data_IF_301375619781
#
_entry.id   IF_301375619781
#
_cell.length_a   1.000
_cell.length_b   1.000
_cell.length_c   1.000
_cell.angle_alpha   90.00
_cell.angle_beta   90.00
_cell.angle_gamma   90.00
#
_symmetry.space_group_name_H-M   'P 1'
#
loop_
_entity.id
_entity.type
_entity.pdbx_description
1 polymer ?
#
# COMPACT_ATOMS: atom_id res chain seq x y z
N UNK A 1 49.30 -8.99 87.38
CA UNK A 1 48.18 -9.89 86.57
C UNK A 1 47.69 -8.45 85.65
N UNK A 2 47.46 -8.70 84.24
CA UNK A 2 46.37 -8.62 83.56
C UNK A 2 46.37 -7.36 82.34
N UNK A 3 46.12 -7.47 81.44
CA UNK A 3 45.60 -6.82 80.20
C UNK A 3 45.99 -5.79 79.31
N UNK A 4 46.96 -6.38 78.34
CA UNK A 4 46.29 -5.16 77.10
C UNK A 4 47.44 -5.57 75.97
N UNK A 5 47.04 -6.93 75.81
CA UNK A 5 47.54 -7.63 74.13
C UNK A 5 46.84 -8.00 73.43
N UNK A 6 45.47 -8.08 73.54
CA UNK A 6 44.87 -9.33 72.53
C UNK A 6 43.84 -8.62 71.49
N UNK A 7 43.54 -7.36 71.87
CA UNK A 7 42.43 -6.20 70.84
C UNK A 7 43.42 -6.05 69.31
N UNK A 8 44.65 -5.81 69.34
CA UNK A 8 45.04 -5.44 68.46
C UNK A 8 45.70 -6.30 67.13
N UNK A 9 45.60 -7.68 67.16
CA UNK A 9 45.25 -8.68 65.99
C UNK A 9 43.85 -8.82 65.49
N UNK A 10 42.45 -8.48 65.94
CA UNK A 10 42.24 -8.47 65.13
C UNK A 10 41.49 -7.36 64.17
N UNK A 11 41.93 -5.91 64.38
CA UNK A 11 41.81 -5.15 63.35
C UNK A 11 42.76 -4.92 61.76
N UNK A 12 43.67 -5.67 61.86
CA UNK A 12 44.57 -6.14 60.97
C UNK A 12 44.01 -7.33 59.60
N UNK A 13 43.38 -8.02 60.04
CA UNK A 13 42.38 -9.30 59.04
C UNK A 13 41.34 -8.28 58.34
N UNK A 14 41.10 -7.73 58.73
CA UNK A 14 39.85 -6.80 58.23
C UNK A 14 40.33 -5.84 57.39
N UNK A 15 41.64 -5.56 56.85
CA UNK A 15 42.01 -4.84 55.93
C UNK A 15 42.73 -5.11 54.42
N UNK A 16 43.13 -6.99 54.82
CA UNK A 16 43.20 -7.44 53.06
C UNK A 16 42.37 -8.43 52.69
N UNK A 17 41.28 -8.37 52.83
CA UNK A 17 40.37 -8.44 52.18
C UNK A 17 39.67 -7.53 51.01
N UNK A 18 41.12 -7.43 49.96
CA UNK A 18 40.69 -7.38 48.64
C UNK A 18 40.41 -8.84 48.26
N UNK A 19 38.74 -8.88 48.26
CA UNK A 19 38.43 -9.70 47.01
C UNK A 19 38.83 -9.26 45.89
N UNK A 20 40.01 -9.97 45.23
CA UNK A 20 39.29 -9.48 43.67
C UNK A 20 37.65 -9.98 43.14
N UNK A 21 37.38 -8.79 43.29
CA UNK A 21 35.87 -8.50 42.27
C UNK A 21 36.24 -9.39 41.31
N UNK A 22 35.77 -10.61 41.27
CA UNK A 22 35.51 -11.39 40.44
C UNK A 22 34.43 -11.07 39.33
N UNK A 23 34.68 -9.95 38.78
CA UNK A 23 34.11 -9.22 37.72
C UNK A 23 33.63 -10.42 36.41
N UNK A 24 32.92 -11.49 37.08
CA UNK A 24 32.16 -12.13 36.13
C UNK A 24 30.76 -11.66 35.62
N UNK A 25 31.07 -10.34 35.66
CA UNK A 25 30.46 -9.86 34.30
C UNK A 25 31.09 -10.53 32.82
N UNK A 26 30.81 -11.50 32.44
CA UNK A 26 30.90 -12.13 31.08
C UNK A 26 30.52 -11.02 30.33
N UNK A 27 31.52 -10.45 29.67
CA UNK A 27 30.53 -8.56 28.57
C UNK A 27 30.04 -9.90 27.46
N UNK A 28 28.73 -9.33 27.72
CA UNK A 28 27.89 -9.76 26.77
C UNK A 28 27.71 -9.80 25.84
N UNK A 29 29.06 -10.77 24.89
CA UNK A 29 29.14 -10.22 23.52
C UNK A 29 28.21 -10.81 22.99
N UNK A 30 27.71 -10.20 21.71
CA UNK A 30 26.38 -10.45 20.79
C UNK A 30 25.29 -10.43 21.32
N UNK A 31 24.98 -9.40 22.31
CA UNK A 31 23.75 -9.19 22.74
C UNK A 31 22.85 -8.18 21.84
N UNK A 32 24.34 -7.24 21.72
CA UNK A 32 24.36 -5.84 20.92
C UNK A 32 23.42 -4.90 21.71
N UNK A 33 22.54 -3.69 21.27
CA UNK A 33 22.03 -2.49 21.55
C UNK A 33 20.37 -2.71 21.44
N UNK A 34 19.69 -2.57 22.26
CA UNK A 34 17.89 -2.64 22.02
C UNK A 34 17.87 -1.56 20.79
N UNK A 35 18.71 -0.20 21.24
CA UNK A 35 18.65 0.99 19.52
C UNK A 35 19.52 1.31 18.81
N UNK A 36 19.82 0.59 17.58
CA UNK A 36 21.12 1.54 17.24
C UNK A 36 21.03 2.43 16.09
N UNK A 37 21.75 3.44 16.34
CA UNK A 37 21.89 5.09 15.75
C UNK A 37 22.53 5.35 14.98
N UNK A 38 22.65 5.52 13.71
CA UNK A 38 23.51 6.05 12.48
C UNK A 38 22.96 7.36 12.06
N UNK A 39 24.18 8.39 12.65
CA UNK A 39 23.66 9.55 12.78
C UNK A 39 24.97 10.55 12.61
N UNK A 40 25.23 11.98 12.33
CA UNK A 40 25.59 13.19 12.54
C UNK A 40 26.71 13.10 10.90
N UNK A 41 28.01 13.07 10.90
CA UNK A 41 28.99 13.31 10.35
C UNK A 41 29.55 11.73 9.84
N UNK A 42 28.88 11.29 9.54
CA UNK A 42 28.95 9.58 9.62
C UNK A 42 29.24 9.09 8.43
N UNK A 43 30.56 8.57 7.86
CA UNK A 43 31.15 7.70 6.55
C UNK A 43 30.21 6.76 6.52
N UNK A 44 30.38 6.05 4.89
CA UNK A 44 29.81 5.08 4.92
C UNK A 44 30.89 3.49 5.28
N UNK A 45 31.67 3.70 5.51
CA UNK A 45 32.57 2.83 6.29
C UNK A 45 32.48 3.16 7.88
N UNK A 46 32.08 3.69 8.15
CA UNK A 46 32.03 4.20 10.02
C UNK A 46 30.73 3.45 10.43
N UNK A 47 29.40 4.09 9.51
CA UNK A 47 27.94 3.54 9.86
C UNK A 47 28.37 1.92 9.59
N UNK A 48 28.73 1.40 8.67
CA UNK A 48 28.97 -0.10 8.35
C UNK A 48 29.85 -0.63 9.65
N UNK A 49 30.71 -0.18 9.91
CA UNK A 49 31.52 -0.50 11.53
C UNK A 49 30.65 -0.97 12.80
N UNK A 50 30.11 0.66 12.64
CA UNK A 50 28.84 0.61 13.96
C UNK A 50 27.43 -0.51 14.19
N UNK A 51 26.97 -0.97 12.71
CA UNK A 51 26.35 -1.72 12.50
C UNK A 51 26.48 -3.06 13.12
N UNK A 52 27.57 -3.35 12.33
CA UNK A 52 28.35 -4.93 12.76
C UNK A 52 28.66 -5.36 14.01
N UNK A 53 28.95 -3.59 14.86
CA UNK A 53 29.32 -3.91 16.18
C UNK A 53 28.07 -3.67 17.06
N UNK A 54 26.85 -2.95 17.01
CA UNK A 54 25.85 -2.95 17.74
C UNK A 54 24.97 -3.66 17.36
N UNK A 55 24.73 -4.30 16.41
CA UNK A 55 22.94 -5.33 16.19
C UNK A 55 23.97 -6.67 16.65
N UNK A 56 22.42 -6.94 17.37
CA UNK A 56 22.69 -8.57 18.22
C UNK A 56 22.05 -8.74 18.64
N UNK A 57 21.50 -10.09 19.53
CA UNK A 57 20.35 -10.90 19.60
C UNK A 57 19.18 -9.79 20.72
N UNK A 58 19.53 -8.98 21.07
CA UNK A 58 18.62 -7.64 21.62
C UNK A 58 18.14 -6.62 20.73
N UNK A 59 18.48 -6.46 19.90
CA UNK A 59 18.26 -5.16 18.92
C UNK A 59 17.04 -5.16 18.04
N UNK A 60 16.01 -4.13 18.66
CA UNK A 60 14.75 -4.17 18.01
C UNK A 60 14.84 -3.42 17.09
N UNK A 61 15.11 -1.99 17.15
CA UNK A 61 15.59 -0.71 15.85
C UNK A 61 16.70 -0.26 15.81
N UNK A 62 16.26 -0.04 14.32
CA UNK A 62 17.76 0.61 13.88
C UNK A 62 17.52 2.10 13.33
N UNK A 63 18.08 2.97 13.75
CA UNK A 63 17.38 4.76 13.02
C UNK A 63 18.75 5.09 12.35
N UNK A 64 18.04 5.25 11.40
CA UNK A 64 19.48 6.15 10.30
C UNK A 64 19.14 7.65 9.83
N UNK A 65 19.76 8.26 10.96
CA UNK A 65 18.89 9.48 10.71
C UNK A 65 20.23 11.03 10.87
N UNK A 66 19.38 12.18 10.28
CA UNK A 66 20.59 13.51 10.52
C UNK A 66 22.14 12.99 9.75
N UNK A 67 22.13 12.67 9.16
CA UNK A 67 23.80 12.30 8.30
C UNK A 67 23.77 12.98 6.98
N UNK A 68 25.28 13.78 7.25
CA UNK A 68 26.07 14.76 6.21
C UNK A 68 26.63 14.19 6.04
N UNK A 69 27.79 13.08 5.92
CA UNK A 69 28.26 12.32 4.41
C UNK A 69 28.09 10.79 4.05
N UNK A 70 27.17 10.67 4.86
CA UNK A 70 26.57 8.47 4.39
C UNK A 70 25.65 8.90 3.08
N UNK A 71 25.88 7.95 1.74
CA UNK A 71 25.88 7.56 0.60
C UNK A 71 25.45 6.47 0.55
N UNK A 72 25.59 5.61 1.29
CA UNK A 72 25.08 3.81 0.93
C UNK A 72 25.00 3.27 2.51
N UNK A 73 24.96 2.69 2.63
CA UNK A 73 23.96 1.90 4.23
C UNK A 73 23.52 0.39 3.70
N UNK A 74 24.45 -0.24 4.33
CA UNK A 74 23.75 -1.96 4.25
C UNK A 74 23.24 -2.54 5.72
N UNK A 75 22.13 -2.73 6.05
CA UNK A 75 22.13 -2.84 7.24
C UNK A 75 21.68 -4.95 7.32
N UNK A 76 22.34 -5.31 7.71
CA UNK A 76 21.91 -7.49 7.70
C UNK A 76 21.85 -7.42 9.32
N UNK A 77 21.10 -8.56 9.41
CA UNK A 77 20.08 -8.93 9.93
C UNK A 77 19.69 -10.42 10.07
N UNK A 78 20.01 -10.73 11.39
CA UNK A 78 19.55 -12.57 11.05
C UNK A 78 18.54 -12.69 12.73
N UNK A 79 18.19 -11.69 12.96
CA UNK A 79 17.24 -11.57 13.94
C UNK A 79 15.63 -11.02 13.91
N UNK A 80 14.26 -11.25 14.24
CA UNK A 80 13.17 -10.07 13.95
C UNK A 80 13.65 -8.96 14.42
N UNK A 81 13.22 -7.68 13.79
CA UNK A 81 13.13 -6.37 14.26
C UNK A 81 11.70 -5.83 14.39
N UNK A 82 11.83 -5.08 15.21
CA UNK A 82 10.44 -3.86 15.35
C UNK A 82 10.53 -2.95 14.22
N UNK A 83 11.50 -2.12 14.58
CA UNK A 83 11.49 -0.77 12.98
C UNK A 83 12.66 -0.55 12.99
N UNK A 84 12.89 -0.33 11.28
CA UNK A 84 14.12 0.03 10.70
C UNK A 84 13.81 1.82 10.25
N UNK A 85 14.09 2.71 10.59
CA UNK A 85 13.65 4.15 9.98
C UNK A 85 14.68 4.82 9.50
N UNK A 86 14.70 5.63 8.88
CA UNK A 86 15.29 6.74 7.86
C UNK A 86 14.84 8.06 7.73
N UNK A 87 15.44 8.97 7.98
CA UNK A 87 15.06 10.52 8.35
C UNK A 87 16.09 11.38 8.15
N UNK A 88 15.67 12.37 7.13
CA UNK A 88 16.75 13.50 7.22
C UNK A 88 18.62 13.21 7.03
N UNK A 89 18.83 12.32 6.18
CA UNK A 89 19.94 11.88 5.44
C UNK A 89 20.23 13.07 3.79
N UNK A 90 21.08 13.93 4.06
CA UNK A 90 21.36 15.15 3.13
C UNK A 90 21.84 13.88 1.84
N UNK A 91 22.61 13.04 1.79
CA UNK A 91 23.54 12.31 0.74
C UNK A 91 23.23 10.97 0.41
N UNK A 92 22.39 10.57 1.07
CA UNK A 92 21.91 8.82 1.19
C UNK A 92 21.28 8.94 0.04
N UNK A 93 21.92 7.64 -1.12
CA UNK A 93 21.18 7.04 -2.42
C UNK A 93 20.74 6.03 -2.38
N UNK A 94 21.80 4.86 -1.68
CA UNK A 94 21.58 3.71 -1.57
C UNK A 94 21.36 3.39 -0.37
N UNK A 95 20.01 2.36 -0.17
CA UNK A 95 19.38 1.73 0.73
C UNK A 95 19.55 0.22 0.46
N UNK A 96 20.08 -0.69 1.52
CA UNK A 96 20.42 -2.04 1.34
C UNK A 96 19.81 -2.91 2.78
N UNK A 97 18.80 -3.53 2.43
CA UNK A 97 18.31 -3.87 4.11
C UNK A 97 18.17 -5.71 3.46
N UNK A 98 19.23 -6.60 4.57
CA UNK A 98 19.16 -7.62 4.40
C UNK A 98 18.53 -8.26 5.62
N UNK A 99 17.66 -9.30 5.66
CA UNK A 99 17.32 -10.49 6.88
C UNK A 99 17.61 -11.55 5.95
N UNK A 100 17.71 -12.99 7.47
CA UNK A 100 17.86 -14.11 6.67
C UNK A 100 16.48 -14.62 6.96
N UNK A 101 15.61 -14.42 6.34
CA UNK A 101 13.96 -15.21 6.46
C UNK A 101 13.37 -14.88 8.04
N UNK A 102 13.22 -12.86 8.09
CA UNK A 102 13.05 -12.71 9.37
C UNK A 102 11.56 -12.17 8.92
N UNK A 103 11.10 -11.70 9.88
CA UNK A 103 10.23 -10.42 10.28
C UNK A 103 10.51 -8.97 10.68
N UNK A 104 9.69 -8.36 10.35
CA UNK A 104 9.69 -6.79 10.33
C UNK A 104 8.35 -6.15 10.83
N UNK A 105 8.47 -5.20 11.65
CA UNK A 105 7.32 -4.72 12.19
C UNK A 105 6.94 -3.32 11.14
N UNK A 106 7.88 -2.45 11.10
CA UNK A 106 8.15 -1.56 10.14
C UNK A 106 9.49 -0.99 9.36
N UNK A 107 9.13 -1.06 8.04
CA UNK A 107 10.35 -0.48 7.37
C UNK A 107 9.80 1.12 7.22
N UNK A 108 10.39 2.40 7.12
CA UNK A 108 10.21 3.74 6.81
C UNK A 108 10.79 4.42 6.51
N UNK A 109 10.94 4.76 5.32
CA UNK A 109 12.01 5.85 4.63
C UNK A 109 11.33 7.22 4.21
N UNK A 110 11.71 8.13 5.02
CA UNK A 110 10.84 9.61 4.86
C UNK A 110 12.32 10.48 4.02
N UNK A 111 13.04 9.80 4.05
CA UNK A 111 14.42 10.53 2.75
C UNK A 111 13.82 10.40 1.25
N UNK A 112 14.10 11.24 0.31
CA UNK A 112 14.21 11.17 -0.69
C UNK A 112 14.75 12.19 -1.52
N UNK A 113 15.13 13.36 -1.22
CA UNK A 113 15.90 14.51 -2.36
C UNK A 113 17.23 13.24 -2.89
N UNK A 114 18.00 12.15 -2.70
CA UNK A 114 18.93 11.53 -3.34
C UNK A 114 18.97 10.40 -3.75
N UNK A 115 17.63 9.81 -3.09
CA UNK A 115 17.75 7.97 -2.84
C UNK A 115 17.78 8.19 -4.83
N UNK A 116 18.36 6.72 -4.97
CA UNK A 116 18.42 6.23 -6.22
C UNK A 116 18.13 4.16 -5.96
N UNK A 117 18.31 4.05 -4.89
CA UNK A 117 17.89 2.52 -4.82
C UNK A 117 17.58 2.08 -3.77
N UNK A 118 16.59 1.66 -3.61
CA UNK A 118 15.97 0.32 -2.10
C UNK A 118 16.33 -0.76 -2.46
N UNK A 119 16.71 -1.66 -1.90
CA UNK A 119 16.79 -2.82 -1.87
C UNK A 119 16.96 -3.50 -0.47
N UNK A 120 16.02 -4.89 -0.52
CA UNK A 120 14.66 -5.30 0.19
C UNK A 120 15.53 -6.97 0.03
N UNK A 121 15.92 -7.42 0.88
CA UNK A 121 15.96 -8.71 0.29
C UNK A 121 16.06 -9.72 2.00
N UNK A 122 15.77 -11.00 1.77
CA UNK A 122 14.99 -12.35 2.99
C UNK A 122 14.34 -11.51 4.02
N UNK A 123 13.70 -10.67 4.03
CA UNK A 123 12.91 -10.04 4.85
C UNK A 123 11.24 -10.66 4.27
N UNK A 124 10.23 -11.41 5.27
CA UNK A 124 9.58 -12.28 4.96
C UNK A 124 8.42 -12.09 5.19
N UNK A 125 8.11 -11.09 6.27
CA UNK A 125 6.50 -10.57 6.54
C UNK A 125 7.03 -9.26 6.87
N UNK A 126 6.24 -8.43 7.04
CA UNK A 126 6.12 -6.90 7.36
C UNK A 126 4.65 -6.75 7.69
N UNK A 127 4.88 -5.78 9.32
CA UNK A 127 3.45 -5.31 9.35
C UNK A 127 2.89 -4.22 8.39
N UNK A 128 4.20 -3.21 8.33
CA UNK A 128 3.93 -1.69 7.50
C UNK A 128 5.33 -1.75 6.47
N UNK A 129 5.18 -0.89 5.17
CA UNK A 129 6.21 -1.00 4.46
C UNK A 129 5.90 0.45 4.22
N UNK A 130 7.28 1.99 4.75
CA UNK A 130 6.30 3.12 3.89
C UNK A 130 6.95 3.89 3.21
N UNK A 131 7.24 3.95 2.20
CA UNK A 131 7.70 4.54 1.53
C UNK A 131 7.31 5.94 1.08
N UNK A 132 7.68 7.04 1.69
CA UNK A 132 6.77 8.35 1.55
C UNK A 132 7.24 9.27 2.82
N UNK A 133 6.47 10.24 2.63
CA UNK A 133 7.19 11.79 2.98
C UNK A 133 8.54 12.55 1.59
N UNK A 134 9.17 11.95 0.69
CA UNK A 134 9.71 12.66 -0.41
C UNK A 134 8.90 13.76 -0.97
N UNK A 135 7.64 14.04 -0.71
CA UNK A 135 7.04 14.76 -1.13
C UNK A 135 6.91 16.34 -0.54
N UNK A 136 7.92 16.28 0.34
CA UNK A 136 7.87 17.83 0.90
C UNK A 136 8.60 19.10 0.38
N UNK A 137 9.58 17.97 -0.38
CA UNK A 137 10.11 19.21 -1.11
C UNK A 137 10.05 18.60 -3.04
N UNK A 138 9.27 19.13 -4.00
CA UNK A 138 8.83 18.68 -4.79
C UNK A 138 9.97 18.25 -6.09
N UNK A 139 11.28 18.53 -5.34
CA UNK A 139 12.24 18.13 -6.40
C UNK A 139 13.14 16.92 -6.29
N UNK A 140 12.46 15.63 -6.03
CA UNK A 140 13.00 13.98 -6.81
C UNK A 140 14.00 14.41 -7.99
N UNK A 141 15.16 14.69 -7.35
CA UNK A 141 16.11 15.15 -8.76
C UNK A 141 16.55 13.86 -9.37
N UNK A 142 15.51 12.73 -8.75
CA UNK A 142 16.59 11.38 -9.18
C UNK A 142 15.83 10.07 -9.31
N UNK A 143 15.43 9.47 -10.13
CA UNK A 143 14.77 7.98 -10.44
C UNK A 143 15.41 7.11 -9.17
N UNK A 144 14.04 6.73 -8.80
CA UNK A 144 14.11 5.34 -7.75
C UNK A 144 13.79 4.11 -7.91
N UNK A 145 14.37 3.24 -7.86
CA UNK A 145 14.72 1.58 -8.01
C UNK A 145 14.60 0.70 -7.01
N UNK A 146 13.52 0.65 -6.35
CA UNK A 146 12.66 -0.35 -5.36
C UNK A 146 13.00 -1.74 -5.82
N UNK A 147 13.43 -2.59 -5.43
CA UNK A 147 13.42 -4.24 -5.50
C UNK A 147 13.50 -4.51 -4.18
N UNK A 148 12.51 -5.57 -3.74
CA UNK A 148 12.28 -6.41 -3.27
C UNK A 148 11.82 -7.98 -3.64
N UNK A 149 12.51 -8.56 -2.75
CA UNK A 149 12.95 -10.14 -2.73
C UNK A 149 12.04 -10.93 -1.57
N UNK A 150 11.95 -11.41 -1.35
CA UNK A 150 11.28 -12.82 -0.36
C UNK A 150 10.34 -12.10 0.37
N UNK A 151 9.66 -11.09 0.13
CA UNK A 151 8.82 -10.37 1.16
C UNK A 151 7.11 -11.33 0.74
N UNK A 152 6.59 -11.76 1.40
CA UNK A 152 5.47 -12.91 1.20
C UNK A 152 3.95 -11.71 0.99
N UNK A 153 4.20 -11.43 2.88
CA UNK A 153 3.50 -11.00 3.23
C UNK A 153 3.36 -9.11 3.74
N UNK A 154 2.80 -8.44 3.72
CA UNK A 154 2.55 -7.00 4.31
C UNK A 154 1.42 -7.42 5.53
N UNK A 155 1.02 -7.86 6.33
CA UNK A 155 0.14 -7.43 7.65
C UNK A 155 -1.20 -6.36 7.65
N UNK A 156 -0.05 -5.29 7.81
CA UNK A 156 -0.68 -3.71 6.92
C UNK A 156 -0.86 -2.87 6.39
N UNK A 157 0.13 -2.22 6.04
CA UNK A 157 -0.05 -1.22 5.09
C UNK A 157 0.79 -0.87 4.15
N UNK A 158 0.67 -1.58 2.74
CA UNK A 158 1.95 -0.97 1.93
C UNK A 158 1.87 0.32 1.77
N UNK A 159 2.21 1.62 1.65
CA UNK A 159 2.40 3.31 1.62
C UNK A 159 3.27 3.43 0.59
N UNK A 160 3.41 3.90 -0.93
CA UNK A 160 3.75 4.67 -1.73
C UNK A 160 3.20 5.88 -1.72
N UNK A 161 4.65 6.95 -1.27
CA UNK A 161 4.39 8.18 -1.94
C UNK A 161 5.65 8.67 -2.72
N UNK A 162 5.74 8.04 -3.84
CA UNK A 162 7.01 8.10 -4.65
C UNK A 162 6.30 8.97 -5.89
N UNK A 163 6.62 10.22 -5.48
CA UNK A 163 6.57 11.68 -6.95
C UNK A 163 5.25 12.11 -6.77
N UNK A 164 5.11 13.02 -7.08
CA UNK A 164 4.09 13.90 -7.57
C UNK A 164 3.38 13.37 -9.20
N UNK A 165 1.85 13.37 -9.29
CA UNK A 165 1.78 13.40 -10.72
C UNK A 165 2.29 14.25 -11.66
N UNK A 166 2.55 15.14 -11.41
CA UNK A 166 3.12 16.42 -12.38
C UNK A 166 4.83 16.34 -12.32
N UNK A 167 5.05 15.37 -11.89
CA UNK A 167 7.37 14.98 -11.75
C UNK A 167 7.52 13.73 -12.94
N UNK A 168 8.08 14.81 -13.91
CA UNK A 168 8.45 13.97 -15.17
C UNK A 168 9.11 12.34 -14.86
N UNK A 169 9.90 11.95 -13.83
CA UNK A 169 10.46 11.09 -13.21
C UNK A 169 9.65 9.70 -13.05
N UNK A 170 10.51 8.57 -13.98
CA UNK A 170 9.47 7.67 -13.69
C UNK A 170 9.99 6.72 -12.95
N UNK A 171 9.67 6.44 -11.88
CA UNK A 171 10.38 5.45 -10.92
C UNK A 171 10.20 4.06 -11.16
N UNK A 172 10.74 3.23 -10.56
CA UNK A 172 10.69 1.46 -10.65
C UNK A 172 10.34 0.90 -9.53
N UNK A 173 9.54 0.29 -9.26
CA UNK A 173 8.61 -0.46 -8.43
C UNK A 173 8.42 -2.42 -8.49
N UNK A 174 9.50 -2.88 -7.86
CA UNK A 174 9.36 -4.24 -7.89
C UNK A 174 9.15 -5.12 -6.76
N UNK A 175 8.10 -6.10 -6.67
CA UNK A 175 8.06 -6.93 -5.38
C UNK A 175 7.90 -8.28 -6.02
N UNK A 176 8.80 -9.57 -6.02
CA UNK A 176 9.15 -10.27 -6.81
C UNK A 176 7.96 -11.38 -6.49
N UNK A 177 8.05 -11.39 -5.04
CA UNK A 177 7.47 -12.35 -4.39
C UNK A 177 5.59 -12.44 -3.40
N UNK A 178 5.37 -10.94 -3.05
CA UNK A 178 4.46 -10.25 -2.04
C UNK A 178 2.93 -10.53 -2.85
N UNK A 179 2.70 -11.39 -2.13
CA UNK A 179 1.16 -12.45 -2.30
C UNK A 179 -0.04 -11.27 -1.51
N UNK A 180 0.34 -11.14 -0.28
CA UNK A 180 -0.77 -10.72 0.50
C UNK A 180 -0.09 -8.99 1.04
N UNK A 181 -1.38 -8.67 0.59
CA UNK A 181 -1.78 -6.93 2.00
C UNK A 181 -2.62 -6.96 2.49
N UNK A 182 -2.39 -6.88 3.15
CA UNK A 182 -4.10 -6.82 4.85
C UNK A 182 -5.06 -7.58 5.05
N UNK A 183 -4.68 -8.84 4.53
CA UNK A 183 -5.20 -10.45 4.80
C UNK A 183 -6.08 -10.69 5.53
N UNK A 184 -5.85 -9.83 7.30
CA UNK A 184 -5.98 -9.97 8.52
C UNK A 184 -6.98 -8.88 9.21
N UNK A 185 -6.09 -7.50 8.88
CA UNK A 185 -6.80 -6.13 9.27
C UNK A 185 -7.45 -5.42 8.75
N UNK A 186 -9.18 -6.04 9.39
CA UNK A 186 -10.22 -5.31 8.39
C UNK A 186 -9.99 -3.62 8.63
N UNK A 187 -9.30 -3.23 9.75
CA UNK A 187 -9.22 -1.89 10.16
C UNK A 187 -8.16 -0.78 9.67
N UNK A 188 -7.18 -1.88 8.67
CA UNK A 188 -6.22 -1.22 8.19
C UNK A 188 -6.34 0.53 7.62
N UNK A 189 -5.65 1.83 7.75
CA UNK A 189 -5.55 2.84 6.74
C UNK A 189 -5.35 2.39 5.23
N UNK A 190 -5.99 2.87 4.52
CA UNK A 190 -5.71 2.07 2.88
C UNK A 190 -4.39 2.05 2.33
N UNK A 191 -3.65 1.00 1.52
CA UNK A 191 -2.31 1.01 0.68
C UNK A 191 -2.83 2.17 -0.17
N UNK A 192 -2.23 3.16 0.18
CA UNK A 192 -2.38 4.19 -0.97
C UNK A 192 -0.83 4.32 -1.67
N UNK A 193 -1.08 4.13 -3.17
CA UNK A 193 -0.38 3.74 -3.83
C UNK A 193 -0.24 5.14 -4.98
N UNK A 194 1.00 5.86 -4.68
CA UNK A 194 0.89 7.51 -5.53
C UNK A 194 2.44 7.20 -6.36
N UNK A 195 2.80 7.65 -7.25
CA UNK A 195 3.57 8.22 -8.00
C UNK A 195 3.66 7.80 -9.08
N UNK A 196 5.05 8.64 -10.24
CA UNK A 196 5.36 8.07 -11.65
C UNK A 196 5.77 7.08 -11.72
N UNK A 197 5.64 5.96 -12.91
CA UNK A 197 6.69 4.70 -12.78
C UNK A 197 6.50 4.52 -13.92
N UNK A 198 8.05 3.95 -14.55
CA UNK A 198 8.64 3.57 -16.36
C UNK A 198 8.23 1.63 -15.61
N UNK A 199 7.82 1.59 -14.20
CA UNK A 199 7.86 -0.09 -14.39
C UNK A 199 7.32 -0.12 -12.65
N UNK A 200 5.92 -0.87 -12.61
CA UNK A 200 5.30 -1.15 -11.80
C UNK A 200 4.82 -2.87 -11.60
N UNK A 201 5.78 -3.80 -10.64
CA UNK A 201 5.27 -4.93 -10.94
C UNK A 201 4.90 -5.27 -9.71
N UNK A 202 3.95 -6.18 -9.19
CA UNK A 202 3.76 -7.16 -8.35
C UNK A 202 3.22 -8.28 -8.41
N UNK A 203 3.83 -9.65 -9.39
CA UNK A 203 3.68 -10.19 -10.33
C UNK A 203 2.88 -11.31 -9.26
N UNK A 204 2.97 -11.73 -8.09
CA UNK A 204 2.65 -12.82 -7.50
C UNK A 204 1.19 -12.17 -6.34
N UNK A 205 1.05 -10.81 -6.54
CA UNK A 205 -0.03 -10.56 -5.57
C UNK A 205 -1.50 -10.98 -6.29
N UNK A 206 -1.97 -11.47 -4.71
CA UNK A 206 -3.09 -12.51 -4.85
C UNK A 206 -4.29 -12.04 -4.34
N UNK A 207 -3.83 -10.58 -3.13
CA UNK A 207 -4.80 -10.54 -2.37
C UNK A 207 -4.47 -9.03 -1.74
N UNK A 208 -5.10 -8.07 -1.92
CA UNK A 208 -4.96 -6.81 -1.06
C UNK A 208 -6.41 -6.67 -0.53
N UNK A 209 -6.88 -5.53 1.05
CA UNK A 209 -7.55 -5.86 1.23
C UNK A 209 -8.13 -4.30 0.86
N UNK A 210 -7.95 -3.29 1.12
CA UNK A 210 -7.86 -1.91 0.72
C UNK A 210 -6.88 -1.30 0.15
N UNK A 211 -7.04 -0.97 -1.30
CA UNK A 211 -6.16 -0.12 -2.48
C UNK A 211 -6.78 1.34 -2.76
N UNK A 212 -5.75 2.17 -2.64
CA UNK A 212 -6.11 3.22 -2.88
C UNK A 212 -5.13 3.61 -3.96
N UNK A 213 -5.54 4.34 -5.61
CA UNK A 213 -4.63 3.92 -6.68
C UNK A 213 -4.29 5.04 -7.27
N UNK A 214 -3.31 5.69 -7.51
CA UNK A 214 -2.96 7.21 -7.94
C UNK A 214 -1.50 7.05 -8.70
N UNK A 215 -1.48 5.97 -9.35
CA UNK A 215 -0.33 5.26 -9.75
C UNK A 215 -0.04 5.77 -11.44
N UNK A 216 0.81 6.15 -11.60
CA UNK A 216 1.01 6.48 -13.15
C UNK A 216 1.73 5.43 -14.34
N UNK A 217 1.56 4.65 -14.99
CA UNK A 217 2.30 3.54 -15.66
C UNK A 217 1.73 3.43 -17.12
N UNK A 218 2.46 3.19 -18.26
CA UNK A 218 1.20 3.25 -19.67
C UNK A 218 0.76 1.95 -19.23
N UNK A 219 1.26 0.81 -18.86
CA UNK A 219 0.15 -0.38 -18.60
C UNK A 219 0.16 -0.85 -17.22
N UNK A 220 -0.90 -1.08 -16.51
CA UNK A 220 -0.46 -1.83 -15.50
C UNK A 220 -1.50 -3.37 -15.12
N UNK A 221 -1.22 -3.75 -14.82
CA UNK A 221 -1.21 -5.29 -14.74
C UNK A 221 -1.15 -6.39 -13.47
N UNK A 222 -2.58 -6.40 -12.78
CA UNK A 222 -1.87 -7.27 -11.66
C UNK A 222 -2.56 -8.86 -12.23
N UNK A 223 -1.56 -10.17 -12.53
CA UNK A 223 -2.30 -11.08 -13.27
C UNK A 223 -2.80 -11.89 -12.37
N UNK A 224 -2.40 -12.24 -10.80
CA UNK A 224 -2.81 -13.21 -10.39
C UNK A 224 -3.88 -12.20 -8.91
N UNK A 225 -4.19 -10.74 -9.05
CA UNK A 225 -4.85 -10.55 -8.21
C UNK A 225 -6.16 -10.36 -8.40
N UNK A 226 -7.26 -11.40 -7.51
CA UNK A 226 -8.27 -12.45 -7.42
C UNK A 226 -8.89 -11.63 -6.15
N UNK A 227 -8.43 -10.89 -5.59
CA UNK A 227 -9.46 -10.40 -4.25
C UNK A 227 -9.30 -9.18 -4.14
N UNK A 228 -9.98 -8.07 -3.96
CA UNK A 228 -9.96 -6.94 -3.39
C UNK A 228 -11.45 -7.23 -2.79
N UNK A 229 -10.75 -5.95 -1.24
CA UNK A 229 -12.08 -5.70 -0.55
C UNK A 229 -13.00 -3.73 -0.93
N UNK A 230 -11.79 -3.27 -0.95
CA UNK A 230 -12.21 -1.83 -1.70
C UNK A 230 -10.89 -1.54 -2.89
N UNK A 231 -11.15 -1.08 -4.03
CA UNK A 231 -10.69 -0.81 -4.69
C UNK A 231 -10.96 0.83 -5.09
N UNK A 232 -10.28 1.57 -4.80
CA UNK A 232 -10.51 3.36 -5.31
C UNK A 232 -9.08 4.03 -6.26
N UNK A 233 -9.90 3.70 -7.42
CA UNK A 233 -8.57 4.68 -8.28
C UNK A 233 -9.28 6.09 -8.91
N UNK A 234 -8.28 6.75 -7.94
CA UNK A 234 -8.06 8.37 -7.94
C UNK A 234 -7.36 9.02 -8.55
N UNK A 235 -7.77 9.97 -9.66
CA UNK A 235 -6.95 10.90 -10.75
C UNK A 235 -6.46 9.84 -11.85
N UNK A 236 -7.35 8.67 -11.96
CA UNK A 236 -7.01 7.69 -12.96
C UNK A 236 -6.53 7.60 -14.12
N UNK A 237 -6.55 6.50 -14.61
CA UNK A 237 -5.08 6.61 -15.51
C UNK A 237 -5.57 7.09 -17.09
N UNK A 238 -4.56 8.00 -16.74
CA UNK A 238 -4.55 9.63 -18.46
C UNK A 238 -3.71 8.56 -19.48
N UNK A 239 -4.95 8.00 -20.54
CA UNK A 239 -4.08 7.35 -21.13
C UNK A 239 -3.13 6.12 -20.81
N UNK A 240 -3.70 5.14 -19.85
CA UNK A 240 -3.20 4.32 -19.76
C UNK A 240 -4.49 2.80 -19.47
N UNK A 241 -3.73 1.40 -19.47
CA UNK A 241 -4.69 0.45 -19.34
C UNK A 241 -4.54 0.39 -17.95
N UNK A 242 -5.63 -0.24 -17.37
CA UNK A 242 -5.21 -1.28 -15.84
C UNK A 242 -5.82 -2.38 -16.21
N UNK A 243 -5.20 -3.44 -15.87
CA UNK A 243 -5.70 -4.62 -15.64
C UNK A 243 -6.14 -5.82 -14.77
N UNK A 244 -6.68 -6.26 -14.39
CA UNK A 244 -7.39 -7.09 -13.33
C UNK A 244 -7.90 -8.45 -13.79
N UNK A 245 -7.23 -9.57 -14.70
CA UNK A 245 -7.63 -10.32 -15.57
C UNK A 245 -8.32 -11.31 -14.68
N UNK A 246 -8.04 -11.77 -13.32
CA UNK A 246 -9.05 -12.55 -12.48
C UNK A 246 -9.53 -11.81 -11.23
N UNK A 247 -9.90 -10.41 -11.23
CA UNK A 247 -10.45 -10.24 -9.95
C UNK A 247 -12.01 -10.42 -10.23
N UNK A 248 -12.45 -11.52 -9.07
CA UNK A 248 -13.60 -11.86 -9.04
C UNK A 248 -14.97 -11.39 -8.15
N UNK A 249 -14.38 -10.51 -7.48
CA UNK A 249 -15.12 -10.26 -6.49
C UNK A 249 -14.80 -8.51 -6.13
N UNK A 250 -14.89 -7.54 -5.28
CA UNK A 250 -15.03 -6.62 -4.73
C UNK A 250 -16.39 -6.06 -4.09
N UNK A 251 -16.22 -5.41 -2.61
CA UNK A 251 -17.28 -4.81 -2.24
C UNK A 251 -17.25 -3.35 -2.39
N UNK A 252 -16.41 -2.77 -2.61
CA UNK A 252 -15.97 -1.57 -3.28
C UNK A 252 -15.32 -0.89 -4.17
N UNK A 253 -15.63 -0.60 -5.03
CA UNK A 253 -15.01 0.12 -6.73
C UNK A 253 -15.70 1.78 -6.51
N UNK A 254 -14.45 2.32 -6.50
CA UNK A 254 -14.42 3.72 -6.83
C UNK A 254 -13.76 3.82 -7.82
N UNK A 255 -13.94 4.71 -9.00
CA UNK A 255 -12.89 5.31 -9.91
C UNK A 255 -13.26 6.53 -10.35
N UNK A 256 -11.82 7.48 -10.48
CA UNK A 256 -12.05 8.80 -11.63
C UNK A 256 -11.04 8.59 -12.74
N UNK A 257 -11.56 8.10 -13.99
CA UNK A 257 -10.61 7.62 -14.94
C UNK A 257 -11.27 9.01 -16.07
N UNK A 258 -9.83 9.04 -16.46
CA UNK A 258 -9.82 10.33 -17.36
C UNK A 258 -8.96 9.82 -19.10
N UNK A 259 -9.61 9.52 -20.07
CA UNK A 259 -9.65 9.11 -21.37
C UNK A 259 -8.60 7.52 -21.37
N UNK A 260 -8.76 6.42 -19.88
CA UNK A 260 -8.64 5.47 -19.40
C UNK A 260 -9.05 4.24 -19.99
N UNK A 261 -8.35 3.04 -20.04
CA UNK A 261 -9.40 1.64 -19.91
C UNK A 261 -8.91 1.07 -18.63
N UNK A 262 -9.86 0.88 -17.99
CA UNK A 262 -10.07 -0.43 -17.01
C UNK A 262 -10.78 -1.80 -17.17
N UNK A 263 -9.70 -2.99 -17.19
CA UNK A 263 -10.78 -4.21 -17.53
C UNK A 263 -10.48 -4.79 -16.26
N UNK A 264 -11.80 -5.43 -16.07
CA UNK A 264 -12.78 -6.37 -14.91
C UNK A 264 -13.41 -6.90 -15.50
N UNK A 265 -12.63 -7.93 -16.24
CA UNK A 265 -13.37 -9.41 -17.64
C UNK A 265 -13.70 -10.17 -16.70
N UNK A 266 -12.91 -10.40 -14.85
CA UNK A 266 -14.02 -11.61 -14.19
C UNK A 266 -14.79 -11.38 -13.38
N UNK A 267 -14.96 -9.97 -13.40
CA UNK A 267 -15.80 -9.32 -11.99
C UNK A 267 -17.28 -9.86 -12.09
N UNK A 268 -17.84 -10.70 -10.67
CA UNK A 268 -19.19 -11.38 -11.10
C UNK A 268 -20.05 -10.44 -10.48
N UNK A 269 -19.35 -9.94 -8.79
CA UNK A 269 -20.25 -9.22 -8.04
C UNK A 269 -19.50 -8.22 -7.28
N UNK A 270 -20.14 -7.15 -7.21
CA UNK A 270 -19.51 -5.92 -6.51
C UNK A 270 -20.88 -5.42 -5.52
N UNK A 271 -21.05 -4.52 -4.31
CA UNK A 271 -21.76 -3.88 -3.54
C UNK A 271 -21.57 -2.63 -4.06
N UNK A 272 -20.41 -1.77 -3.87
CA UNK A 272 -20.98 -0.49 -4.28
C UNK A 272 -19.54 -0.57 -5.75
N UNK A 273 -20.43 0.05 -7.08
CA UNK A 273 -19.61 0.41 -7.77
C UNK A 273 -20.04 1.68 -8.35
N UNK A 274 -18.87 2.60 -8.12
CA UNK A 274 -18.72 4.46 -8.57
C UNK A 274 -17.90 4.35 -9.92
N UNK A 275 -18.15 5.08 -10.93
CA UNK A 275 -17.69 5.60 -11.21
C UNK A 275 -17.50 7.15 -12.28
N UNK A 276 -16.52 8.06 -12.02
CA UNK A 276 -17.12 9.44 -12.11
C UNK A 276 -15.39 9.59 -13.95
N UNK A 277 -15.51 11.09 -13.98
CA UNK A 277 -14.54 11.03 -14.84
C UNK A 277 -14.87 11.30 -16.25
N UNK A 278 -14.03 10.81 -17.41
CA UNK A 278 -14.53 11.94 -18.77
C UNK A 278 -13.72 10.61 -20.13
N UNK A 279 -14.34 10.12 -21.26
CA UNK A 279 -13.70 9.74 -22.17
C UNK A 279 -13.19 7.92 -21.82
N UNK A 280 -13.62 7.44 -20.93
CA UNK A 280 -12.99 5.83 -20.07
C UNK A 280 -13.99 4.79 -20.87
N UNK A 281 -12.78 3.89 -20.74
CA UNK A 281 -13.70 2.88 -20.73
C UNK A 281 -13.40 1.35 -19.81
N UNK A 282 -14.50 1.32 -18.95
CA UNK A 282 -14.93 0.32 -18.39
C UNK A 282 -15.21 -1.26 -18.45
N UNK A 283 -14.25 -1.96 -18.72
CA UNK A 283 -15.23 -3.65 -19.66
C UNK A 283 -15.39 -4.52 -18.14
N UNK A 284 -16.72 -4.54 -17.99
CA UNK A 284 -17.22 -5.46 -16.89
C UNK A 284 -18.17 -6.11 -17.73
N UNK A 285 -17.44 -7.17 -18.66
CA UNK A 285 -18.69 -8.28 -19.70
C UNK A 285 -19.43 -9.31 -19.03
N UNK A 286 -18.77 -9.37 -17.50
CA UNK A 286 -19.71 -10.70 -17.09
C UNK A 286 -20.11 -10.13 -15.04
N UNK A 287 -20.37 -9.01 -15.12
CA UNK A 287 -20.95 -8.70 -13.88
C UNK A 287 -22.37 -8.52 -13.80
N UNK A 288 -22.80 -9.48 -13.02
CA UNK A 288 -24.18 -10.05 -12.56
C UNK A 288 -24.27 -9.28 -11.46
N UNK A 289 -23.86 -8.74 -10.05
CA UNK A 289 -24.35 -8.06 -9.36
C UNK A 289 -23.96 -6.53 -9.22
N UNK A 290 -24.44 -5.87 -8.74
CA UNK A 290 -24.34 -4.68 -8.18
C UNK A 290 -25.11 -3.90 -7.21
N UNK A 291 -25.33 -3.96 -5.84
CA UNK A 291 -25.75 -3.79 -5.15
C UNK A 291 -26.14 -1.91 -4.90
N UNK A 292 -25.37 -1.08 -5.75
CA UNK A 292 -25.45 0.35 -5.82
C UNK A 292 -24.24 0.74 -7.60
N UNK A 293 -24.98 0.88 -7.89
CA UNK A 293 -24.00 1.13 -9.51
C UNK A 293 -24.41 3.13 -9.68
N UNK A 294 -23.50 3.68 -9.54
CA UNK A 294 -23.20 5.10 -9.58
C UNK A 294 -22.04 5.28 -10.73
N UNK A 295 -22.84 5.82 -11.99
CA UNK A 295 -21.84 6.13 -13.14
C UNK A 295 -22.00 7.87 -13.30
N UNK A 296 -21.08 8.75 -13.11
CA UNK A 296 -21.37 9.97 -13.27
C UNK A 296 -20.45 10.83 -14.46
N UNK A 297 -19.98 10.10 -15.19
CA UNK A 297 -19.82 10.22 -16.47
C UNK A 297 -20.35 9.75 -17.50
N UNK A 298 -20.14 10.52 -18.95
CA UNK A 298 -21.26 10.31 -20.27
C UNK A 298 -20.82 9.25 -20.66
N UNK A 299 -19.93 8.22 -20.35
CA UNK A 299 -19.68 6.63 -21.12
C UNK A 299 -20.66 6.06 -21.65
N UNK A 300 -20.35 5.43 -22.56
CA UNK A 300 -21.10 4.47 -22.76
C UNK A 300 -20.95 3.27 -22.38
N UNK A 301 -21.18 2.30 -21.52
CA UNK A 301 -21.04 1.08 -20.53
C UNK A 301 -21.91 0.46 -20.78
N UNK A 302 -22.47 -0.88 -21.22
CA UNK A 302 -22.87 -2.20 -21.66
C UNK A 302 -22.56 -2.81 -20.08
N UNK A 303 -23.25 -3.28 -19.40
CA UNK A 303 -22.98 -4.98 -18.20
C UNK A 303 -24.12 -5.46 -18.62
N UNK A 304 -24.07 -6.29 -19.91
CA UNK A 304 -24.79 -7.06 -20.13
C UNK A 304 -25.69 -7.85 -19.72
N UNK A 305 -25.09 -8.65 -18.56
CA UNK A 305 -25.44 -9.80 -17.49
C UNK A 305 -25.33 -9.27 -16.06
N UNK A 306 -25.77 -7.91 -15.93
CA UNK A 306 -26.35 -7.27 -15.02
C UNK A 306 -27.68 -7.81 -14.47
N UNK A 307 -28.07 -8.73 -13.67
CA UNK A 307 -28.78 -9.34 -12.96
C UNK A 307 -29.66 -8.73 -11.77
N UNK A 308 -28.82 -8.32 -11.04
CA UNK A 308 -29.52 -7.39 -9.83
C UNK A 308 -28.82 -6.16 -9.74
N UNK A 309 -29.53 -5.09 -9.15
CA UNK A 309 -29.25 -3.44 -8.49
C UNK A 309 -30.29 -3.00 -7.96
N UNK A 310 -29.91 -2.36 -6.87
CA UNK A 310 -30.60 -2.13 -5.59
C UNK A 310 -31.30 -0.17 -6.11
N UNK A 311 -30.02 0.21 -6.75
CA UNK A 311 -29.78 1.50 -6.62
C UNK A 311 -28.63 1.82 -8.21
N UNK A 312 -29.37 2.98 -8.84
CA UNK A 312 -28.68 2.95 -9.88
C UNK A 312 -29.05 4.70 -10.39
N UNK A 313 -27.35 4.96 -11.05
CA UNK A 313 -27.08 6.46 -10.93
C UNK A 313 -26.51 6.67 -11.97
N UNK A 314 -27.04 7.37 -13.43
CA UNK A 314 -25.91 7.78 -14.54
C UNK A 314 -26.12 9.04 -14.99
N UNK A 315 -25.39 9.54 -16.00
CA UNK A 315 -25.55 10.94 -16.82
C UNK A 315 -25.51 9.84 -17.72
N UNK A 316 -26.74 9.03 -18.79
CA UNK A 316 -26.54 8.87 -20.29
C UNK A 316 -26.26 9.88 -21.39
N UNK A 317 -25.55 9.50 -22.36
CA UNK A 317 -25.18 10.42 -23.54
C UNK A 317 -26.70 10.95 -24.56
N UNK A 318 -27.83 9.97 -24.28
CA UNK A 318 -29.02 10.25 -25.27
C UNK A 318 -29.95 9.67 -24.58
N UNK A 319 -31.22 10.02 -25.61
CA UNK A 319 -32.30 8.99 -25.20
C UNK A 319 -32.75 7.88 -25.34
N UNK A 320 -31.51 7.45 -26.22
CA UNK A 320 -31.64 6.38 -26.17
C UNK A 320 -30.80 5.81 -25.03
N UNK A 321 -30.00 5.96 -25.05
CA UNK A 321 -28.96 5.17 -24.17
C UNK A 321 -30.46 5.34 -22.94
N UNK A 322 -31.12 6.45 -22.24
CA UNK A 322 -31.73 6.28 -21.22
C UNK A 322 -33.04 5.46 -21.91
N UNK A 323 -33.23 4.89 -22.54
CA UNK A 323 -34.47 3.82 -23.11
C UNK A 323 -34.25 2.20 -22.98
N UNK A 324 -32.41 2.31 -22.99
CA UNK A 324 -32.26 1.27 -22.90
C UNK A 324 -31.94 0.48 -21.53
N UNK A 325 -31.91 1.39 -20.90
CA UNK A 325 -31.17 1.65 -19.43
C UNK A 325 -32.68 1.11 -19.07
N UNK A 326 -33.51 2.09 -19.28
CA UNK A 326 -34.78 1.37 -18.63
C UNK A 326 -35.10 0.05 -19.05
N UNK A 327 -35.11 -0.21 -20.26
CA UNK A 327 -35.81 -1.72 -20.83
C UNK A 327 -35.08 -2.64 -19.97
N UNK A 328 -33.69 -2.18 -19.86
CA UNK A 328 -32.92 -3.68 -18.78
C UNK A 328 -33.58 -3.47 -17.72
N UNK A 329 -34.17 -2.55 -16.92
CA UNK A 329 -34.27 -2.34 -15.65
C UNK A 329 -35.64 -3.29 -15.04
N UNK A 330 -36.42 -3.62 -16.04
CA UNK A 330 -37.53 -3.93 -15.91
C UNK A 330 -37.14 -5.44 -15.62
N UNK A 331 -36.08 -6.24 -15.75
CA UNK A 331 -36.30 -7.38 -15.25
C UNK A 331 -35.09 -8.00 -14.27
N UNK A 332 -34.27 -6.95 -13.97
CA UNK A 332 -33.30 -6.49 -12.95
C UNK A 332 -33.34 -6.64 -11.70
N UNK A 333 -33.03 -7.93 -10.81
CA UNK A 333 -33.88 -7.88 -9.39
C UNK A 333 -33.15 -6.78 -8.54
N UNK A 334 -33.75 -6.90 -7.69
CA UNK A 334 -35.20 -7.01 -7.10
C UNK A 334 -36.40 -5.85 -8.18
N UNK A 335 -37.22 -7.02 -8.00
CA UNK A 335 -38.60 -6.75 -8.93
C UNK A 335 -39.20 -5.08 -9.17
N UNK A 336 -38.96 -4.90 -7.58
CA UNK A 336 -39.68 -3.98 -6.70
C UNK A 336 -38.52 -3.12 -5.86
N UNK A 337 -39.09 -1.79 -5.87
CA UNK A 337 -37.79 -1.07 -4.32
C UNK A 337 -36.82 -0.54 -4.66
N UNK A 338 -36.54 -0.53 -6.44
CA UNK A 338 -35.42 -0.10 -6.99
C UNK A 338 -35.65 1.33 -6.50
N UNK A 339 -34.56 2.15 -6.73
CA UNK A 339 -33.71 3.60 -7.10
C UNK A 339 -32.75 3.67 -8.33
N UNK A 340 -33.99 4.40 -9.33
CA UNK A 340 -33.43 4.64 -10.83
C UNK A 340 -33.22 6.12 -10.63
N UNK A 341 -32.10 6.68 -10.66
CA UNK A 341 -32.11 8.15 -10.83
C UNK A 341 -30.97 8.33 -12.37
N UNK A 342 -31.99 9.04 -13.91
CA UNK A 342 -31.13 9.08 -15.28
C UNK A 342 -30.83 11.13 -14.80
N UNK A 343 -29.96 11.46 -14.93
CA UNK A 343 -29.81 12.86 -15.57
C UNK A 343 -29.63 13.23 -17.34
N UNK A 344 -30.17 14.48 -17.09
CA UNK A 344 -29.64 15.11 -18.75
C UNK A 344 -30.92 14.85 -19.66
N UNK A 345 -30.69 13.32 -20.47
CA UNK A 345 -31.84 13.13 -21.49
C UNK A 345 -33.09 12.73 -20.89
N UNK A 346 -34.17 12.72 -21.36
CA UNK A 346 -35.62 12.73 -21.36
C UNK A 346 -36.02 11.31 -22.03
N UNK A 347 -36.52 10.18 -20.99
CA UNK A 347 -37.34 9.24 -21.87
C UNK A 347 -38.24 9.28 -22.84
N UNK A 348 -38.22 8.65 -24.54
CA UNK A 348 -38.63 8.87 -25.48
C UNK A 348 -39.66 7.06 -26.04
N UNK A 349 -40.61 7.52 -26.84
CA UNK A 349 -41.61 6.53 -27.25
C UNK A 349 -41.33 5.42 -25.77
N UNK A 350 -40.83 3.87 -26.50
CA UNK A 350 -40.79 2.54 -25.45
C UNK A 350 -40.12 3.22 -24.01
N UNK A 351 -39.11 4.29 -24.46
CA UNK A 351 -38.77 4.62 -22.92
C UNK A 351 -39.53 5.14 -21.56
N UNK A 352 -40.76 5.50 -22.18
CA UNK A 352 -41.73 6.06 -21.49
C UNK A 352 -42.50 5.21 -21.02
N UNK A 353 -42.83 3.96 -21.69
CA UNK A 353 -43.85 3.00 -21.59
C UNK A 353 -43.16 2.14 -20.03
N UNK A 354 -41.70 1.95 -20.43
CA UNK A 354 -40.72 1.10 -19.43
C UNK A 354 -40.55 1.67 -18.18
N UNK A 355 -40.57 3.23 -18.20
CA UNK A 355 -40.39 3.94 -16.84
C UNK A 355 -41.98 4.31 -16.42
N UNK A 356 -43.08 4.34 -16.96
CA UNK A 356 -44.22 3.86 -16.17
C UNK A 356 -43.92 2.22 -15.81
N UNK A 357 -44.07 0.91 -16.13
CA UNK A 357 -43.72 -0.33 -15.63
C UNK A 357 -43.04 -0.75 -14.62
N UNK A 358 -41.61 0.39 -14.85
CA UNK A 358 -41.16 0.20 -13.36
C UNK A 358 -41.40 1.24 -12.24
N UNK A 359 -42.17 2.25 -12.62
CA UNK A 359 -43.10 2.71 -11.41
C UNK A 359 -44.21 1.85 -10.91
N UNK A 360 -44.90 1.44 -11.80
CA UNK A 360 -46.12 0.17 -11.46
C UNK A 360 -45.47 -0.84 -10.77
N UNK A 361 -44.63 -1.40 -10.69
CA UNK A 361 -43.58 -2.17 -10.21
C UNK A 361 -43.25 -1.59 -8.59
N UNK A 362 -43.81 -0.78 -8.43
CA UNK A 362 -42.98 -0.32 -7.33
C UNK A 362 -41.88 0.09 -7.31
N UNK A 363 -41.43 0.99 -8.12
CA UNK A 363 -39.81 1.23 -8.10
C UNK A 363 -40.04 2.77 -7.83
N UNK A 364 -38.45 3.20 -7.71
CA UNK A 364 -38.73 5.08 -7.56
C UNK A 364 -38.11 5.33 -9.16
N UNK A 365 -38.59 5.90 -10.11
CA UNK A 365 -37.61 6.52 -11.43
C UNK A 365 -37.87 8.02 -11.63
N UNK A 366 -36.63 8.39 -11.18
CA UNK A 366 -36.49 9.60 -11.77
C UNK A 366 -35.57 10.39 -12.54
N UNK A 367 -36.39 10.89 -13.41
CA UNK A 367 -35.18 11.37 -14.66
C UNK A 367 -35.16 13.13 -14.88
N UNK A 368 -34.12 13.58 -14.46
CA UNK A 368 -34.05 15.04 -14.69
C UNK A 368 -33.45 15.73 -15.76
#
# INVERSE_FOLDING_TARGET
MKKLKTVALFILITLFGCTEENNYYTTAEGLGKVNVYIEGNITNAEAQAKLIAEIGTQTENIYVQNTSQLSSININFNINLRDIYFNNNKYLKNICIKGTNNKINKIEIEDGHYLNKILINGVVEANQLDFGHMAGDYNLNEFIDIECHDLVTIHGNLRLFIGQYDHPVFNKLNFYDLKYINKTIKNSTYNRWQGNYSEFNMPELREVHNLEHYIHVTNLEYPNLSKINNLGIDYGPINQEINFPILEMSNIIGMEVYSGVVNLPRLLTTKYFAVSGNNSIINTPILVRADYLHWLSNDNIIMPNLNYCIEYERYPPSSEAVNNVLNQFININPTSGKHIKLYGYLATGQGIIDKQTLINQGNTVTNY
#
